data_IF_030674189114
#
_entry.id   IF_030674189114
#
_cell.length_a   1.000
_cell.length_b   1.000
_cell.length_c   1.000
_cell.angle_alpha   90.00
_cell.angle_beta   90.00
_cell.angle_gamma   90.00
#
_symmetry.space_group_name_H-M   'P 1'
#
loop_
_entity.id
_entity.type
_entity.pdbx_description
1 polymer ?
#
# COMPACT_ATOMS: atom_id res chain seq x y z
N UNK A 1 -7.76 -29.03 8.63
CA UNK A 1 -7.50 -27.45 9.08
C UNK A 1 -7.73 -27.39 10.27
N UNK A 2 -6.51 -27.08 10.71
CA UNK A 2 -6.50 -26.66 12.02
C UNK A 2 -6.55 -25.24 12.49
N UNK A 3 -6.82 -24.89 13.84
CA UNK A 3 -6.46 -23.29 14.00
C UNK A 3 -5.43 -22.28 14.02
N UNK A 4 -4.20 -23.21 13.76
CA UNK A 4 -3.07 -23.09 13.09
C UNK A 4 -2.60 -22.80 12.25
N UNK A 5 -3.04 -23.69 11.05
CA UNK A 5 -3.40 -23.08 9.79
C UNK A 5 -4.08 -22.33 9.37
N UNK A 6 -5.27 -22.10 10.34
CA UNK A 6 -5.91 -20.72 9.44
C UNK A 6 -5.52 -19.23 9.87
N UNK A 7 -5.00 -19.48 11.28
CA UNK A 7 -3.95 -18.85 11.81
C UNK A 7 -3.01 -17.90 11.02
N UNK A 8 -1.57 -19.58 10.21
CA UNK A 8 -1.06 -18.94 9.55
C UNK A 8 -1.58 -17.84 8.25
N UNK A 9 -2.47 -18.40 7.68
CA UNK A 9 -3.33 -17.77 6.17
C UNK A 9 -3.51 -16.45 6.61
N UNK A 10 -4.00 -16.35 7.78
CA UNK A 10 -4.32 -14.70 8.34
C UNK A 10 -3.21 -13.85 8.28
N UNK A 11 -2.32 -14.42 8.91
CA UNK A 11 -1.02 -13.94 9.15
C UNK A 11 -0.40 -13.09 7.59
N UNK A 12 -0.47 -14.47 6.88
CA UNK A 12 0.18 -14.36 5.48
C UNK A 12 -0.66 -13.20 4.70
N UNK A 13 -2.17 -13.28 5.04
CA UNK A 13 -2.50 -12.50 4.02
C UNK A 13 -2.68 -10.56 4.46
N UNK A 14 -2.53 -10.76 5.82
CA UNK A 14 -2.21 -9.03 6.26
C UNK A 14 -1.42 -8.26 5.80
N UNK A 15 -0.16 -8.66 5.52
CA UNK A 15 0.73 -7.42 4.91
C UNK A 15 0.07 -7.49 3.70
N UNK A 16 -0.18 -8.28 2.70
CA UNK A 16 -0.87 -7.82 1.59
C UNK A 16 -2.16 -7.88 1.21
N UNK A 17 -3.02 -7.79 2.61
CA UNK A 17 -4.21 -6.82 2.64
C UNK A 17 -4.37 -5.32 2.97
N UNK A 18 -3.16 -5.17 3.96
CA UNK A 18 -2.64 -3.58 3.98
C UNK A 18 -2.57 -2.94 2.55
N UNK A 19 -2.06 -3.92 1.66
CA UNK A 19 -0.72 -2.98 0.36
C UNK A 19 -1.41 -2.81 -0.71
N UNK A 20 -2.64 -4.05 -0.32
CA UNK A 20 -3.67 -4.08 -1.30
C UNK A 20 -4.76 -3.42 -1.42
N UNK A 21 -5.09 -2.63 -0.24
CA UNK A 21 -5.85 -2.00 -0.05
C UNK A 21 -5.23 -0.55 -0.92
N UNK A 22 -4.10 -0.01 -0.60
CA UNK A 22 -3.24 0.89 -1.38
C UNK A 22 -3.28 0.78 -2.56
N UNK A 23 -2.71 -0.17 -3.19
CA UNK A 23 -2.98 -0.45 -4.42
C UNK A 23 -4.29 0.41 -5.22
N UNK A 24 -5.27 -0.46 -4.53
CA UNK A 24 -6.44 -0.06 -5.00
C UNK A 24 -6.61 1.13 -4.88
N UNK A 25 -6.65 1.99 -4.25
CA UNK A 25 -6.52 3.73 -4.68
C UNK A 25 -5.96 4.15 -5.40
N UNK A 26 -4.89 3.90 -5.94
CA UNK A 26 -3.97 3.79 -7.22
C UNK A 26 -4.46 3.44 -8.56
N UNK A 27 -5.01 2.29 -8.48
CA UNK A 27 -5.64 1.81 -9.63
C UNK A 27 -7.01 2.20 -9.79
N UNK A 28 -8.04 2.58 -8.91
CA UNK A 28 -9.57 3.18 -9.25
C UNK A 28 -9.01 4.45 -9.50
N UNK A 29 -7.92 5.45 -9.43
CA UNK A 29 -7.24 6.64 -10.32
C UNK A 29 -6.80 6.52 -11.50
N UNK A 30 -6.67 5.24 -12.13
CA UNK A 30 -6.00 4.55 -13.45
C UNK A 30 -4.63 4.24 -13.24
N UNK A 31 -3.56 4.30 -12.13
CA UNK A 31 -2.48 4.14 -11.86
C UNK A 31 -2.34 2.57 -11.79
N UNK A 32 -0.86 2.21 -11.61
CA UNK A 32 -0.50 1.09 -11.25
C UNK A 32 0.81 1.58 -10.44
N UNK A 33 0.91 1.01 -9.53
CA UNK A 33 2.10 1.26 -8.60
C UNK A 33 2.92 0.24 -8.46
N UNK A 34 4.31 0.15 -9.01
CA UNK A 34 4.82 -1.34 -9.10
C UNK A 34 6.20 -0.86 -8.27
N UNK A 35 6.55 0.29 -7.53
CA UNK A 35 7.71 0.35 -6.72
C UNK A 35 7.41 0.01 -5.42
N UNK A 36 6.08 -0.49 -5.08
CA UNK A 36 5.42 -0.85 -3.73
C UNK A 36 6.45 -1.97 -3.20
N UNK A 37 6.78 -3.38 -3.64
CA UNK A 37 7.97 -4.61 -3.25
C UNK A 37 9.21 -3.54 -2.94
N UNK A 38 9.46 -2.57 -3.53
CA UNK A 38 11.07 -2.09 -3.18
C UNK A 38 10.86 -1.46 -1.98
N UNK A 39 9.57 -0.44 -2.00
CA UNK A 39 9.72 0.58 -0.74
C UNK A 39 9.09 0.05 -0.07
N UNK A 40 8.71 -1.45 0.30
CA UNK A 40 8.49 -2.23 1.35
C UNK A 40 9.96 -2.85 2.04
N UNK A 41 10.85 -3.17 0.63
CA UNK A 41 11.99 -3.48 0.96
C UNK A 41 13.19 -2.88 1.76
N UNK A 42 13.03 -1.55 0.98
CA UNK A 42 13.70 -0.30 1.52
C UNK A 42 13.26 0.27 2.99
N UNK A 43 12.32 0.33 3.02
CA UNK A 43 11.56 0.71 4.48
C UNK A 43 12.10 -0.44 5.50
N UNK A 44 12.10 -1.68 5.28
CA UNK A 44 12.47 -3.09 5.98
C UNK A 44 13.50 -3.36 6.53
N UNK A 45 14.39 -2.69 5.26
CA UNK A 45 15.82 -2.77 6.00
C UNK A 45 16.27 -1.36 6.58
N UNK A 46 15.67 -0.50 6.35
CA UNK A 46 15.99 1.11 7.31
C UNK A 46 15.58 0.81 8.95
N UNK A 47 14.76 0.59 8.49
CA UNK A 47 13.84 0.27 10.30
C UNK A 47 14.25 -0.33 10.67
N UNK A 48 14.52 -1.74 10.43
CA UNK A 48 15.48 -2.85 10.75
C UNK A 48 16.73 -2.40 11.56
N UNK A 49 17.66 -1.87 10.75
CA UNK A 49 18.86 -1.59 10.60
C UNK A 49 18.99 -0.39 11.86
N UNK A 50 17.61 0.71 11.72
CA UNK A 50 17.83 1.54 12.75
C UNK A 50 18.11 0.76 14.20
N UNK A 51 16.76 0.11 14.41
CA UNK A 51 16.81 -0.83 15.70
C UNK A 51 17.60 -1.60 15.81
N UNK A 52 18.78 -2.02 15.19
CA UNK A 52 19.72 -3.13 15.27
C UNK A 52 21.02 -2.46 15.67
N UNK A 53 20.73 -1.30 15.31
CA UNK A 53 22.57 -0.64 15.26
C UNK A 53 21.95 0.98 16.02
N UNK A 54 21.17 1.56 16.33
CA UNK A 54 21.04 2.38 17.19
C UNK A 54 20.38 2.88 18.45
N UNK A 55 22.06 2.23 19.35
CA UNK A 55 21.84 2.10 20.70
C UNK A 55 20.79 3.23 21.51
N UNK A 56 19.45 2.86 21.92
CA UNK A 56 18.68 3.01 22.94
C UNK A 56 17.29 3.94 22.16
N UNK A 57 17.36 2.96 21.04
CA UNK A 57 16.05 3.58 19.93
C UNK A 57 14.89 2.42 20.64
N UNK A 58 14.05 3.52 20.58
CA UNK A 58 12.78 2.66 21.08
C UNK A 58 11.93 2.08 19.84
N UNK A 59 11.73 0.76 19.96
CA UNK A 59 11.76 0.01 19.06
C UNK A 59 10.48 -0.14 18.55
N UNK A 60 8.92 0.45 19.41
CA UNK A 60 8.27 1.22 19.36
C UNK A 60 7.65 2.18 17.94
N UNK A 61 9.45 3.01 17.49
CA UNK A 61 9.43 4.02 16.97
C UNK A 61 9.85 3.81 15.62
N UNK A 62 9.76 2.71 15.48
CA UNK A 62 9.66 2.16 14.35
C UNK A 62 9.25 2.14 13.10
N UNK A 63 7.40 1.91 13.89
CA UNK A 63 6.49 1.97 12.90
C UNK A 63 6.07 3.51 12.55
N UNK A 64 6.17 4.74 13.47
CA UNK A 64 6.26 6.41 12.97
C UNK A 64 7.37 6.58 11.39
N UNK A 65 8.32 5.75 12.19
CA UNK A 65 9.87 5.96 10.65
C UNK A 65 9.16 5.37 9.75
N UNK A 66 8.83 4.03 10.18
CA UNK A 66 8.39 3.18 8.58
C UNK A 66 7.33 4.13 7.83
N UNK A 67 6.53 4.41 8.58
CA UNK A 67 5.01 5.49 7.97
C UNK A 67 5.77 6.52 7.26
N UNK A 68 6.69 6.97 8.08
CA UNK A 68 7.30 8.37 7.72
C UNK A 68 8.07 8.39 6.21
N UNK A 69 9.40 6.98 6.41
CA UNK A 69 9.73 6.70 5.41
C UNK A 69 9.30 6.47 4.33
N UNK A 70 7.94 5.50 4.17
CA UNK A 70 6.81 5.36 2.89
C UNK A 70 6.41 6.50 2.66
N UNK A 71 5.84 7.40 2.86
CA UNK A 71 5.44 8.82 3.45
C UNK A 71 6.20 9.52 2.11
N UNK A 72 7.24 9.79 2.27
CA UNK A 72 8.90 10.58 1.66
C UNK A 72 8.33 9.39 0.16
N UNK A 73 8.56 8.27 0.36
CA UNK A 73 9.05 7.20 -1.12
C UNK A 73 7.83 7.67 -1.86
N UNK A 74 7.05 7.65 -1.56
CA UNK A 74 5.34 8.14 -1.97
C UNK A 74 5.06 9.09 -2.46
N UNK A 75 5.59 9.72 -1.92
CA UNK A 75 5.49 11.50 -2.26
C UNK A 75 6.43 11.48 -3.26
N UNK A 76 7.52 11.13 -3.49
CA UNK A 76 8.54 11.06 -4.77
C UNK A 76 8.00 10.52 -6.31
N UNK A 77 6.77 9.51 -5.96
CA UNK A 77 6.15 9.12 -6.59
C UNK A 77 4.75 10.21 -7.20
N UNK A 78 4.44 10.52 -6.02
CA UNK A 78 3.13 11.19 -6.68
C UNK A 78 3.81 12.39 -7.16
N UNK A 79 4.90 13.07 -6.84
CA UNK A 79 5.46 14.35 -7.59
C UNK A 79 6.08 13.94 -8.89
N UNK A 80 6.44 12.52 -9.10
CA UNK A 80 6.71 12.34 -10.67
C UNK A 80 5.73 12.46 -11.50
N UNK A 81 4.30 11.83 -11.36
CA UNK A 81 3.27 11.66 -11.39
C UNK A 81 2.64 12.79 -11.78
N UNK A 82 1.78 13.31 -10.48
CA UNK A 82 0.90 14.37 -10.27
C UNK A 82 1.66 15.69 -10.88
N UNK A 83 3.09 16.36 -10.38
CA UNK A 83 3.61 17.30 -10.79
C UNK A 83 4.16 17.41 -12.31
N UNK A 84 5.40 15.86 -12.38
CA UNK A 84 5.96 15.97 -13.56
C UNK A 84 5.33 15.54 -15.05
N UNK A 85 3.81 14.75 -14.68
CA UNK A 85 2.88 14.51 -15.85
C UNK A 85 3.47 13.32 -16.10
N UNK A 86 4.55 12.48 -15.62
CA UNK A 86 4.84 10.93 -16.24
C UNK A 86 3.94 9.96 -16.08
N UNK A 87 3.40 9.13 -17.19
CA UNK A 87 2.87 7.61 -16.87
C UNK A 87 3.03 7.03 -15.48
N UNK A 88 2.10 6.73 -15.10
CA UNK A 88 2.68 5.93 -13.52
C UNK A 88 3.43 4.31 -13.78
N UNK A 89 3.19 3.74 -14.73
CA UNK A 89 3.51 2.60 -14.65
C UNK A 89 5.36 2.78 -15.08
N UNK A 90 5.41 4.08 -15.47
CA UNK A 90 6.98 4.69 -16.03
C UNK A 90 8.08 5.26 -14.83
N UNK A 91 7.25 5.73 -13.91
CA UNK A 91 7.58 6.39 -12.86
C UNK A 91 7.83 5.50 -11.96
N UNK A 92 6.93 4.46 -11.64
CA UNK A 92 6.72 3.48 -10.43
C UNK A 92 7.60 2.60 -10.86
N UNK A 93 8.30 1.97 -12.16
CA UNK A 93 9.22 0.96 -12.55
C UNK A 93 10.41 1.75 -12.52
N UNK A 94 10.64 3.04 -12.60
CA UNK A 94 12.09 3.89 -12.26
C UNK A 94 12.52 4.28 -11.03
N UNK A 95 11.15 4.31 -10.18
CA UNK A 95 11.57 4.43 -8.44
C UNK A 95 11.83 2.74 -7.76
N UNK A 96 11.11 1.57 -8.93
CA UNK A 96 10.86 0.64 -8.07
C UNK A 96 12.96 -0.15 -8.27
N UNK A 97 13.57 0.01 -9.89
CA UNK A 97 15.04 0.13 -9.73
C UNK A 97 15.87 0.73 -8.56
N UNK A 98 15.61 1.91 -8.83
CA UNK A 98 16.08 2.95 -7.51
C UNK A 98 15.94 2.74 -6.47
N UNK A 99 14.44 2.58 -5.48
CA UNK A 99 14.75 1.81 -4.29
C UNK A 99 15.11 0.61 -3.93
N UNK A 100 14.73 -0.77 -5.30
CA UNK A 100 15.55 -1.67 -4.65
C UNK A 100 17.48 -1.55 -5.19
N UNK A 101 18.09 -1.09 -5.67
CA UNK A 101 19.62 -0.05 -5.54
C UNK A 101 19.63 0.55 -3.96
N UNK A 102 18.62 1.49 -3.80
CA UNK A 102 19.47 2.12 -2.33
C UNK A 102 19.03 0.90 -1.36
N UNK A 103 18.04 -0.48 -1.31
CA UNK A 103 18.49 -1.55 -0.13
C UNK A 103 19.76 -1.76 -0.06
N UNK A 104 20.47 -2.24 -1.40
CA UNK A 104 21.77 -2.94 -1.29
C UNK A 104 22.88 -1.52 -1.43
N UNK A 105 22.67 -0.39 -1.35
CA UNK A 105 23.34 0.78 -0.88
C UNK A 105 23.68 0.99 0.05
N UNK A 106 22.21 1.03 0.74
CA UNK A 106 22.41 1.31 2.62
C UNK A 106 22.46 0.19 3.34
N UNK A 107 22.32 -1.05 2.74
CA UNK A 107 22.65 -2.08 3.58
C UNK A 107 24.39 -2.61 3.25
N UNK A 108 24.89 -2.65 2.18
CA UNK A 108 26.31 -2.81 2.14
C UNK A 108 26.02 -4.47 1.41
N UNK A 109 24.63 -4.77 1.24
CA UNK A 109 24.92 -5.88 0.68
C UNK A 109 24.12 -6.96 1.96
N UNK A 110 24.06 -6.38 2.86
CA UNK A 110 24.34 -7.40 4.43
C UNK A 110 22.91 -7.28 4.57
N UNK A 111 22.64 -8.46 5.41
CA UNK A 111 21.23 -9.01 5.90
C UNK A 111 21.39 -8.16 7.14
N UNK A 112 19.60 -7.66 8.21
CA UNK A 112 19.47 -8.39 9.64
C UNK A 112 18.90 -9.39 9.61
N UNK A 113 19.56 -10.06 10.55
CA UNK A 113 19.04 -10.87 10.78
C UNK A 113 18.26 -11.10 12.16
N UNK A 114 17.82 -12.43 12.76
CA UNK A 114 16.81 -12.01 13.73
C UNK A 114 17.01 -12.20 15.50
N UNK A 115 18.46 -12.55 15.50
CA UNK A 115 19.39 -11.96 16.83
C UNK A 115 20.03 -10.64 17.17
N UNK A 116 19.70 -10.03 16.45
CA UNK A 116 20.14 -8.64 16.12
C UNK A 116 19.07 -7.88 15.99
N UNK A 117 17.77 -8.14 16.38
CA UNK A 117 16.72 -7.62 16.16
C UNK A 117 16.20 -7.47 18.30
N UNK A 118 15.57 -6.55 18.62
CA UNK A 118 15.54 -6.69 20.36
C UNK A 118 13.95 -7.73 19.88
N UNK A 119 13.32 -7.76 21.10
CA UNK A 119 12.21 -8.57 21.13
C UNK A 119 11.04 -7.58 21.01
N UNK A 120 11.30 -6.19 21.90
CA UNK A 120 9.90 -5.32 21.64
C UNK A 120 10.06 -5.49 20.29
N UNK A 121 10.56 -5.32 19.44
CA UNK A 121 10.66 -4.91 18.05
C UNK A 121 10.13 -5.97 16.72
N UNK A 122 9.93 -7.73 17.39
CA UNK A 122 9.56 -8.56 16.70
C UNK A 122 8.38 -8.80 17.75
N UNK A 123 7.80 -8.05 18.96
CA UNK A 123 6.45 -8.28 19.25
C UNK A 123 5.88 -6.42 18.50
N UNK A 124 6.01 -5.98 17.70
CA UNK A 124 4.96 -5.24 16.98
C UNK A 124 4.62 -6.00 16.19
N UNK A 125 4.29 -6.91 15.07
CA UNK A 125 3.87 -7.68 14.42
C UNK A 125 3.24 -9.27 15.22
N UNK A 126 4.28 -9.81 15.94
CA UNK A 126 4.04 -11.00 16.94
C UNK A 126 3.12 -10.86 17.77
N UNK A 127 2.89 -10.01 18.94
CA UNK A 127 2.69 -9.69 20.26
C UNK A 127 1.01 -9.90 20.08
N UNK A 128 0.37 -10.98 21.41
CA UNK A 128 -1.15 -11.21 21.11
C UNK A 128 -1.66 -10.59 22.03
N UNK A 129 -1.96 -9.14 22.19
CA UNK A 129 -2.67 -8.19 23.52
C UNK A 129 -3.98 -8.65 23.62
N UNK A 130 -4.52 -9.06 22.89
CA UNK A 130 -6.02 -9.43 22.75
C UNK A 130 -6.19 -10.98 22.20
N UNK A 131 -5.09 -12.01 22.59
CA UNK A 131 -5.01 -13.47 22.09
C UNK A 131 -5.15 -13.51 20.41
N UNK A 132 -5.09 -12.00 19.62
CA UNK A 132 -4.83 -12.01 18.28
C UNK A 132 -3.34 -11.63 17.97
N UNK A 133 -3.37 -11.92 17.04
CA UNK A 133 -1.69 -10.99 16.28
C UNK A 133 -2.05 -9.98 16.56
N UNK A 134 -0.75 -8.95 16.65
CA UNK A 134 -1.03 -7.38 16.41
C UNK A 134 -0.79 -7.23 14.54
N UNK A 135 -0.34 -8.57 13.97
CA UNK A 135 -0.14 -8.11 12.59
C UNK A 135 -1.63 -8.10 11.84
N UNK A 136 -2.89 -8.74 12.67
CA UNK A 136 -3.67 -9.00 12.22
C UNK A 136 -4.92 -7.83 12.92
N UNK A 137 -4.29 -7.53 13.86
CA UNK A 137 -5.37 -6.19 14.17
C UNK A 137 -4.75 -5.08 13.31
N UNK A 138 -3.43 -4.94 12.83
CA UNK A 138 -2.76 -3.95 12.16
C UNK A 138 -3.87 -3.75 10.42
N UNK A 139 -3.63 -5.02 10.07
CA UNK A 139 -4.72 -5.27 9.19
C UNK A 139 -5.96 -4.39 9.22
N UNK A 140 -7.00 -5.03 10.01
CA UNK A 140 -8.36 -4.71 10.14
C UNK A 140 -8.38 -2.90 10.39
N UNK A 141 -7.52 -2.88 11.16
CA UNK A 141 -7.48 -1.20 11.49
C UNK A 141 -7.53 -0.60 10.28
N UNK A 142 -6.06 -0.53 9.22
CA UNK A 142 -5.81 -0.38 7.93
C UNK A 142 -7.37 -0.57 6.93
N UNK A 143 -7.94 -1.55 7.26
CA UNK A 143 -9.00 -1.93 6.57
C UNK A 143 -9.98 -1.18 6.99
N UNK A 144 -10.47 -0.86 7.81
CA UNK A 144 -11.34 -0.26 8.82
C UNK A 144 -11.39 1.85 8.20
N UNK A 145 -9.97 1.93 8.66
CA UNK A 145 -9.44 3.20 7.95
C UNK A 145 -9.71 3.50 6.64
N UNK A 146 -9.20 2.47 5.70
CA UNK A 146 -9.31 2.91 4.14
C UNK A 146 -10.77 3.18 3.31
N UNK A 147 -11.77 1.59 4.87
CA UNK A 147 -13.05 1.80 4.21
C UNK A 147 -13.52 3.60 4.27
N UNK A 148 -13.27 3.50 5.86
CA UNK A 148 -14.04 5.43 5.98
C UNK A 148 -13.31 6.17 4.90
N UNK A 149 -12.18 6.37 4.99
CA UNK A 149 -11.48 7.05 4.08
C UNK A 149 -12.25 7.69 2.53
N UNK A 150 -12.67 6.17 1.77
CA UNK A 150 -12.39 5.91 0.75
C UNK A 150 -14.18 6.42 0.77
N UNK A 151 -15.34 6.29 1.64
CA UNK A 151 -16.37 6.36 1.10
C UNK A 151 -17.06 7.75 1.98
N UNK A 152 -16.26 8.27 3.09
CA UNK A 152 -17.10 9.17 3.47
C UNK A 152 -16.25 10.56 3.37
N UNK A 153 -14.72 10.43 3.08
CA UNK A 153 -14.27 11.31 3.09
C UNK A 153 -14.33 12.09 1.54
N UNK A 154 -14.25 13.60 1.61
CA UNK A 154 -14.24 14.27 -0.06
C UNK A 154 -12.91 13.58 -0.91
N UNK A 155 -11.56 13.46 -0.12
CA UNK A 155 -10.39 12.78 -1.12
C UNK A 155 -11.22 11.60 -1.63
N UNK A 156 -11.86 10.86 -1.12
CA UNK A 156 -12.45 9.37 -1.57
C UNK A 156 -12.68 9.87 -2.83
N UNK A 157 -14.23 10.49 -2.12
CA UNK A 157 -15.21 10.70 -3.54
C UNK A 157 -14.61 11.26 -4.62
N UNK A 158 -13.39 12.26 -4.19
CA UNK A 158 -12.52 12.59 -5.78
C UNK A 158 -11.74 11.87 -6.52
N UNK A 159 -11.03 10.83 -5.48
CA UNK A 159 -10.49 9.42 -6.08
C UNK A 159 -11.90 8.61 -7.12
N UNK A 160 -12.65 8.84 -6.55
CA UNK A 160 -13.26 8.10 -7.66
C UNK A 160 -13.82 8.57 -8.71
N UNK A 161 -14.11 10.27 -8.97
CA UNK A 161 -14.14 11.29 -9.81
C UNK A 161 -12.85 11.50 -10.76
N UNK A 162 -11.79 11.05 -10.60
CA UNK A 162 -10.71 11.02 -11.30
C UNK A 162 -10.71 9.88 -12.09
N UNK A 163 -10.93 8.78 -11.14
CA UNK A 163 -10.73 7.57 -11.95
C UNK A 163 -11.51 7.34 -13.28
N UNK A 164 -12.90 7.38 -12.39
CA UNK A 164 -13.84 7.90 -13.88
C UNK A 164 -13.76 8.67 -15.33
N UNK A 165 -13.18 9.55 -15.03
CA UNK A 165 -13.44 10.71 -15.88
C UNK A 165 -12.35 11.90 -15.23
N UNK A 166 -10.92 12.14 -15.98
CA UNK A 166 -10.08 13.31 -15.59
C UNK A 166 -10.77 14.34 -15.95
N UNK A 167 -11.03 14.74 -17.11
CA UNK A 167 -11.46 16.05 -17.57
C UNK A 167 -12.77 16.04 -16.93
N UNK A 168 -14.03 15.35 -16.86
CA UNK A 168 -15.27 15.76 -15.95
C UNK A 168 -14.94 16.00 -15.12
N UNK A 169 -14.30 15.19 -14.33
CA UNK A 169 -13.75 15.58 -12.63
C UNK A 169 -12.76 16.98 -12.61
N UNK A 170 -11.99 17.97 -13.55
CA UNK A 170 -11.86 18.77 -13.36
C UNK A 170 -12.32 19.95 -13.44
N UNK A 171 -13.82 19.74 -14.48
CA UNK A 171 -14.54 20.98 -15.18
C UNK A 171 -15.41 20.97 -13.58
N UNK A 172 -15.40 19.86 -12.95
CA UNK A 172 -16.25 19.69 -11.37
C UNK A 172 -15.63 20.19 -10.16
N UNK A 173 -14.18 21.02 -10.72
CA UNK A 173 -13.45 21.78 -9.33
C UNK A 173 -12.69 20.79 -8.56
N UNK A 174 -12.74 19.19 -9.09
CA UNK A 174 -11.68 18.51 -8.44
C UNK A 174 -10.15 18.87 -8.88
N UNK A 175 -9.37 19.17 -8.29
CA UNK A 175 -7.69 19.37 -8.16
C UNK A 175 -7.25 17.84 -8.37
N UNK A 176 -7.24 17.65 -9.74
CA UNK A 176 -6.70 16.38 -9.86
C UNK A 176 -5.63 15.60 -9.48
N UNK A 177 -4.57 16.32 -9.93
CA UNK A 177 -2.78 16.42 -9.47
C UNK A 177 -2.75 16.48 -8.28
N UNK A 178 -3.16 17.18 -7.65
CA UNK A 178 -3.67 17.21 -5.85
C UNK A 178 -4.04 15.67 -5.28
N UNK A 179 -5.44 15.13 -5.65
CA UNK A 179 -5.64 14.21 -6.04
C UNK A 179 -4.59 12.74 -5.76
N UNK A 180 -4.04 12.80 -7.24
CA UNK A 180 -3.29 11.71 -7.74
C UNK A 180 -1.98 11.87 -6.44
N UNK A 181 -1.72 12.99 -5.92
CA UNK A 181 -0.28 13.17 -5.00
C UNK A 181 -0.78 12.37 -4.00
N UNK A 182 -1.74 13.08 -3.65
CA UNK A 182 -2.35 12.42 -2.18
C UNK A 182 -2.44 10.77 -1.88
N UNK A 183 -2.95 10.25 -2.87
CA UNK A 183 -3.19 8.45 -3.47
C UNK A 183 -1.83 8.23 -3.60
N UNK A 184 -0.72 8.56 -4.13
CA UNK A 184 0.90 7.68 -4.28
C UNK A 184 1.69 8.08 -2.72
N UNK A 185 1.55 9.30 -1.74
CA UNK A 185 1.76 9.27 -0.81
C UNK A 185 1.11 8.18 0.50
N UNK A 186 -0.70 8.10 0.47
CA UNK A 186 -0.91 7.55 1.31
C UNK A 186 -0.29 5.86 1.01
N UNK A 187 -0.58 5.50 -0.53
CA UNK A 187 0.22 4.50 -0.95
C UNK A 187 1.62 3.79 -0.36
N UNK A 188 2.69 5.34 -0.31
CA UNK A 188 3.73 4.78 -0.30
C UNK A 188 4.05 4.48 1.53
N UNK A 189 2.91 5.51 2.33
CA UNK A 189 2.84 5.69 3.96
C UNK A 189 2.30 4.16 4.38
N UNK A 190 1.39 3.11 3.45
CA UNK A 190 0.84 2.38 4.14
C UNK A 190 1.93 0.80 3.33
N UNK A 191 2.43 1.31 2.84
CA UNK A 191 3.72 0.68 1.95
C UNK A 191 5.00 0.42 3.33
N UNK A 192 5.27 1.56 3.48
CA UNK A 192 5.91 1.85 4.73
C UNK A 192 5.63 1.18 5.34
N UNK A 193 4.00 0.82 6.26
CA UNK A 193 3.83 0.38 7.66
C UNK A 193 4.17 -1.16 7.17
N UNK A 194 4.11 -1.85 6.05
CA UNK A 194 3.74 -2.83 5.77
C UNK A 194 5.23 -3.41 5.52
N UNK A 195 6.31 -2.33 5.78
CA UNK A 195 8.08 -2.65 5.47
C UNK A 195 8.44 -3.19 6.97
N UNK A 196 7.69 -2.41 7.85
CA UNK A 196 7.93 -1.94 9.23
C UNK A 196 7.21 -3.91 9.51
N UNK A 197 6.05 -3.93 9.32
CA UNK A 197 5.17 -5.50 10.18
C UNK A 197 5.88 -6.34 8.84
N UNK A 198 6.67 -6.44 7.86
CA UNK A 198 7.70 -7.41 7.20
C UNK A 198 8.56 -7.73 8.11
N UNK A 199 9.46 -6.81 8.48
CA UNK A 199 11.21 -6.61 8.95
C UNK A 199 10.28 -7.88 10.81
N UNK A 200 9.52 -6.89 11.32
CA UNK A 200 8.87 -7.17 12.82
C UNK A 200 8.69 -9.21 12.45
N UNK A 201 7.97 -9.48 11.29
CA UNK A 201 6.63 -10.39 11.09
C UNK A 201 8.09 -11.64 11.54
N UNK A 202 9.03 -11.52 10.15
CA UNK A 202 9.79 -12.54 9.18
C UNK A 202 11.37 -12.39 10.27
N UNK A 203 10.95 -11.41 11.69
CA UNK A 203 12.61 -10.98 12.09
C UNK A 203 13.92 -11.17 11.55
N UNK A 204 13.06 -10.53 10.11
CA UNK A 204 14.97 -10.42 9.38
C UNK A 204 14.66 -9.04 8.11
N UNK A 205 15.55 -8.10 7.71
CA UNK A 205 15.56 -7.51 6.91
C UNK A 205 16.90 -8.38 5.66
N UNK A 206 16.27 -8.28 4.36
CA UNK A 206 16.97 -8.82 3.51
C UNK A 206 17.38 -7.96 2.36
N UNK A 207 18.04 -7.99 1.25
CA UNK A 207 17.97 -7.01 0.20
C UNK A 207 16.85 -7.34 -0.62
N UNK A 208 16.62 -9.08 -0.73
CA UNK A 208 15.66 -9.24 -1.77
C UNK A 208 13.93 -9.09 -1.17
N UNK A 209 14.13 -8.69 0.27
CA UNK A 209 12.66 -9.01 1.30
C UNK A 209 11.64 -7.83 0.09
N UNK A 210 10.43 -8.51 -0.17
CA UNK A 210 9.17 -8.24 -0.94
C UNK A 210 9.36 -8.05 -1.95
N UNK A 211 10.82 -9.50 -2.76
CA UNK A 211 10.90 -9.05 -4.48
C UNK A 211 9.26 -9.90 -4.91
N UNK A 212 8.63 -9.23 -6.14
CA UNK A 212 7.88 -9.81 -6.74
C UNK A 212 6.16 -9.49 -5.99
N UNK A 213 6.24 -8.56 -4.82
CA UNK A 213 5.61 -8.68 -4.06
C UNK A 213 4.31 -7.25 -4.71
N UNK A 214 4.91 -6.66 -5.36
CA UNK A 214 4.33 -5.34 -6.58
C UNK A 214 2.83 -6.59 -7.77
N UNK A 215 3.40 -7.63 -8.03
CA UNK A 215 2.48 -8.24 -8.86
C UNK A 215 1.36 -8.88 -8.02
N UNK A 216 1.53 -9.65 -6.86
CA UNK A 216 0.71 -10.31 -5.67
C UNK A 216 -0.60 -8.74 -5.61
N UNK A 217 0.49 -7.66 -5.24
CA UNK A 217 -1.01 -6.83 -4.48
C UNK A 217 -2.08 -6.30 -5.93
N UNK A 218 -1.29 -6.03 -7.09
CA UNK A 218 -2.18 -5.24 -8.25
C UNK A 218 -3.11 -6.57 -8.42
N UNK A 219 -3.47 -8.33 -8.30
CA UNK A 219 -3.90 -8.90 -8.19
C UNK A 219 -4.75 -9.47 -7.02
N UNK A 220 -4.06 -8.98 -6.12
CA UNK A 220 -4.94 -9.38 -4.66
C UNK A 220 -5.99 -8.07 -4.90
N UNK A 221 -5.65 -6.86 -5.34
CA UNK A 221 -6.68 -5.48 -5.42
C UNK A 221 -7.92 -6.13 -6.70
N UNK A 222 -7.58 -6.63 -8.14
CA UNK A 222 -8.41 -6.67 -9.28
C UNK A 222 -9.35 -7.96 -8.65
N UNK A 223 -9.01 -8.99 -7.81
CA UNK A 223 -9.67 -10.09 -7.79
C UNK A 223 -10.61 -9.79 -6.18
N UNK A 224 -10.28 -8.60 -5.47
CA UNK A 224 -10.59 -7.77 -4.65
C UNK A 224 -11.73 -7.01 -5.15
N UNK A 225 -11.73 -6.92 -6.57
CA UNK A 225 -13.24 -6.17 -7.16
C UNK A 225 -13.05 -5.23 -7.87
N UNK A 226 -11.78 -4.50 -8.00
CA UNK A 226 -11.44 -3.40 -8.58
C UNK A 226 -11.18 -2.96 -9.80
N UNK A 227 -11.81 -2.39 -10.15
CA UNK A 227 -11.34 -2.46 -11.81
C UNK A 227 -10.17 -1.81 -12.09
N UNK A 228 -9.61 -2.48 -12.94
CA UNK A 228 -8.36 -2.33 -13.73
C UNK A 228 -8.09 -1.35 -14.58
N UNK A 229 -9.09 -0.65 -15.43
CA UNK A 229 -10.09 0.62 -16.36
C UNK A 229 -10.08 1.92 -15.45
N UNK A 230 -9.89 1.95 -13.75
CA UNK A 230 -10.34 3.11 -12.83
C UNK A 230 -11.85 3.10 -12.61
N UNK A 231 -11.94 4.17 -11.88
CA UNK A 231 -13.20 4.73 -11.37
C UNK A 231 -14.19 3.47 -11.05
N UNK A 232 -14.12 2.28 -10.67
CA UNK A 232 -14.97 1.92 -9.86
C UNK A 232 -14.26 0.58 -9.08
N UNK A 233 -14.82 0.79 -8.06
CA UNK A 233 -14.62 -0.85 -7.40
C UNK A 233 -15.88 -1.39 -6.42
N UNK A 234 -15.90 -2.20 -5.86
CA UNK A 234 -17.20 -3.55 -5.68
C UNK A 234 -18.64 -2.81 -5.00
N UNK A 235 -18.93 -1.84 -4.99
CA UNK A 235 -20.06 -1.25 -4.54
C UNK A 235 -20.77 0.23 -5.73
N UNK A 236 -19.62 0.42 -6.82
CA UNK A 236 -20.16 1.31 -7.69
C UNK A 236 -20.81 0.68 -9.53
N UNK A 237 -20.21 -0.65 -9.15
CA UNK A 237 -20.38 -1.06 -10.64
C UNK A 237 -21.96 -2.23 -10.88
N UNK A 238 -22.37 -1.88 -9.66
CA UNK A 238 -23.55 -2.83 -9.95
C UNK A 238 -25.06 -1.57 -10.26
N UNK A 239 -24.38 -0.47 -10.51
CA UNK A 239 -25.85 0.57 -10.41
C UNK A 239 -25.59 0.91 -11.88
N UNK A 240 -24.33 1.07 -12.57
CA UNK A 240 -24.36 1.85 -13.70
C UNK A 240 -24.68 0.95 -14.92
N UNK A 241 -24.53 -0.56 -14.53
CA UNK A 241 -24.56 -1.35 -15.41
C UNK A 241 -26.40 -1.82 -16.16
N UNK A 242 -27.10 -1.02 -14.89
CA UNK A 242 -28.38 -1.55 -14.94
C UNK A 242 -29.45 -0.15 -15.72
N UNK A 243 -28.15 0.27 -15.82
CA UNK A 243 -29.14 1.94 -16.44
C UNK A 243 -28.93 2.11 -17.82
N UNK A 244 -27.98 1.65 -18.59
CA UNK A 244 -27.23 1.62 -20.15
C UNK A 244 -28.12 0.12 -20.72
N UNK A 245 -29.09 -0.26 -19.89
CA UNK A 245 -29.82 -1.88 -20.66
C UNK A 245 -31.35 -1.37 -20.83
N UNK A 246 -32.10 -0.14 -20.67
CA UNK A 246 -33.14 0.18 -21.62
C UNK A 246 -33.36 0.64 -22.89
N UNK A 247 -34.22 -0.40 -23.44
CA UNK A 247 -34.24 -0.26 -25.19
C UNK A 247 -34.71 0.39 -25.00
N UNK A 248 -35.27 2.06 -26.00
CA UNK A 248 -35.89 2.36 -26.35
C UNK A 248 -37.21 1.65 -26.73
N UNK A 249 -38.21 2.38 -26.19
CA UNK A 249 -39.95 2.05 -26.70
C UNK A 249 -40.15 2.82 -27.94
N UNK A 250 -40.08 2.25 -28.91
CA UNK A 250 -40.71 2.94 -29.88
C UNK A 250 -41.90 3.03 -30.07
N UNK A 251 -42.43 3.96 -30.08
CA UNK A 251 -43.82 4.43 -30.19
C UNK A 251 -44.09 4.69 -31.67
N UNK A 252 -44.74 3.62 -32.31
CA UNK A 252 -45.69 3.61 -33.31
C UNK A 252 -46.93 4.09 -32.98
#
# INVERSE_FOLDING_TARGET
LSVDNFRDILLNISILTIVALAQAMVIITGGIELSVGSTIGLVAMMTAFVVARLAGFPPWLAVPLGLLLGMVLGSVNGLLIAGGGLPPIIATLGTLSIYRGLVFYYSGGTWINAFELPAAFKEIAKGTPLGVPNLILFAVVVAILIYYFLNYTRLGRDIYAVGSNKVAAQMAGVRVSRTIFMVYLISGMLAGLAGVLWASRFESAQTNTALGFELQTVAASVVGGVSVLGGSGTHASSQISTASTKPGRSSA
#
